data_IF_209378992121
#
_entry.id   IF_209378992121
#
_cell.length_a   1.000
_cell.length_b   1.000
_cell.length_c   1.000
_cell.angle_alpha   90.00
_cell.angle_beta   90.00
_cell.angle_gamma   90.00
#
_symmetry.space_group_name_H-M   'P 1'
#
loop_
_entity.id
_entity.type
_entity.pdbx_description
1 polymer ?
#
# COMPACT_ATOMS: atom_id res chain seq x y z
N UNK A 1 26.55 -1.23 -15.83
CA UNK A 1 26.12 -2.55 -16.06
C UNK A 1 24.52 -1.98 -17.44
N UNK A 2 23.98 -3.63 -18.09
CA UNK A 2 23.34 -3.48 -18.64
C UNK A 2 22.18 -3.44 -18.17
N UNK A 3 21.89 -4.54 -16.95
CA UNK A 3 20.75 -4.67 -15.90
C UNK A 3 21.65 -4.56 -14.89
N UNK A 4 20.65 -4.37 -13.97
CA UNK A 4 20.83 -4.04 -12.45
C UNK A 4 19.81 -5.40 -11.45
N UNK A 5 20.15 -6.11 -10.96
CA UNK A 5 18.98 -6.57 -9.48
C UNK A 5 19.45 -6.51 -8.04
N UNK A 6 18.38 -6.04 -7.38
CA UNK A 6 18.65 -5.48 -5.65
C UNK A 6 17.58 -6.78 -5.18
N UNK A 7 18.36 -7.24 -4.31
CA UNK A 7 18.19 -8.46 -3.94
C UNK A 7 17.87 -8.72 -2.29
N UNK A 8 16.53 -7.57 -1.15
CA UNK A 8 16.89 -8.22 -0.26
C UNK A 8 16.49 -9.22 0.38
N UNK A 9 15.19 -9.88 0.18
CA UNK A 9 14.75 -10.82 1.02
C UNK A 9 15.66 -11.60 1.08
N UNK A 10 15.46 -12.85 2.27
CA UNK A 10 16.30 -13.71 3.29
C UNK A 10 16.68 -14.82 1.68
N UNK A 11 17.93 -14.84 1.76
CA UNK A 11 19.04 -15.54 0.73
C UNK A 11 18.33 -16.97 0.53
N UNK A 12 17.80 -17.59 2.26
CA UNK A 12 18.21 -19.06 2.15
C UNK A 12 16.59 -19.62 1.27
N UNK A 13 15.81 -18.52 0.87
CA UNK A 13 14.76 -18.49 0.07
C UNK A 13 15.18 -18.45 -1.80
N UNK A 14 15.93 -17.95 -1.95
CA UNK A 14 16.39 -17.31 -2.83
C UNK A 14 16.90 -18.05 -3.92
N UNK A 15 15.56 -18.64 -5.31
CA UNK A 15 16.55 -19.40 -6.62
C UNK A 15 17.32 -18.98 -7.32
N UNK A 16 18.30 -19.75 -8.30
CA UNK A 16 18.49 -18.65 -9.39
C UNK A 16 17.70 -18.31 -10.71
N UNK A 17 16.27 -19.42 -10.37
CA UNK A 17 15.04 -18.67 -11.33
C UNK A 17 14.62 -17.41 -10.82
N UNK A 18 14.56 -17.11 -9.76
CA UNK A 18 13.76 -15.81 -8.80
C UNK A 18 15.09 -14.61 -9.70
N UNK A 19 16.44 -14.89 -9.58
CA UNK A 19 16.88 -14.23 -10.21
C UNK A 19 17.06 -13.99 -11.63
N UNK A 20 16.62 -14.70 -12.36
CA UNK A 20 17.01 -15.23 -13.57
C UNK A 20 15.51 -14.15 -14.32
N UNK A 21 14.69 -14.51 -13.30
CA UNK A 21 13.29 -14.36 -13.92
C UNK A 21 12.96 -12.41 -13.64
N UNK A 22 13.81 -11.81 -12.58
CA UNK A 22 14.13 -10.72 -12.47
C UNK A 22 15.02 -9.39 -13.47
N UNK A 23 15.97 -10.41 -14.16
CA UNK A 23 16.80 -9.67 -14.65
C UNK A 23 16.23 -10.20 -16.44
N UNK A 24 15.86 -11.12 -17.01
CA UNK A 24 15.73 -11.46 -18.04
C UNK A 24 14.64 -10.09 -18.88
N UNK A 25 13.66 -9.75 -18.56
CA UNK A 25 13.25 -9.11 -18.94
C UNK A 25 13.53 -7.11 -19.28
N UNK A 26 15.03 -7.32 -18.50
CA UNK A 26 15.86 -5.98 -18.83
C UNK A 26 16.51 -6.19 -19.71
N UNK A 27 16.86 -7.38 -20.07
CA UNK A 27 18.10 -7.63 -20.90
C UNK A 27 17.81 -8.72 -22.21
N UNK A 28 16.53 -8.83 -22.08
CA UNK A 28 16.02 -9.48 -23.25
C UNK A 28 14.52 -8.94 -23.99
N UNK A 29 14.01 -7.87 -23.16
CA UNK A 29 12.66 -7.21 -23.67
C UNK A 29 12.68 -5.94 -23.52
N UNK A 30 13.87 -5.45 -23.11
CA UNK A 30 13.80 -3.86 -22.89
C UNK A 30 13.01 -2.99 -22.16
N UNK A 31 12.84 -3.85 -21.06
CA UNK A 31 12.43 -3.11 -19.81
C UNK A 31 12.92 -2.53 -18.78
N UNK A 32 12.43 -1.42 -18.45
CA UNK A 32 13.37 -0.58 -17.41
C UNK A 32 13.20 -0.77 -15.57
N UNK A 33 12.29 -1.10 -15.63
CA UNK A 33 11.88 -1.88 -13.99
C UNK A 33 11.16 -2.90 -14.08
N UNK A 34 11.93 -4.18 -13.09
CA UNK A 34 10.99 -5.20 -13.29
C UNK A 34 10.39 -5.33 -11.50
N UNK A 35 9.33 -5.44 -11.24
CA UNK A 35 8.83 -5.01 -10.11
C UNK A 35 8.90 -6.66 -9.60
N UNK A 36 8.90 -7.36 -8.37
CA UNK A 36 8.23 -8.83 -7.99
C UNK A 36 6.76 -8.96 -7.63
N UNK A 37 6.33 -10.06 -8.38
CA UNK A 37 5.04 -10.65 -7.26
C UNK A 37 5.26 -11.83 -6.56
N UNK A 38 4.90 -11.86 -5.22
CA UNK A 38 5.38 -12.87 -4.46
C UNK A 38 3.93 -13.53 -4.23
N UNK A 39 4.29 -15.03 -3.80
CA UNK A 39 3.26 -16.05 -3.01
C UNK A 39 3.79 -15.60 -1.82
N UNK A 40 2.68 -15.81 -0.43
CA UNK A 40 3.08 -15.41 0.55
C UNK A 40 1.66 -16.09 1.36
N UNK A 41 1.49 -16.45 2.76
CA UNK A 41 0.73 -16.94 3.20
C UNK A 41 -0.25 -16.13 3.33
N UNK A 42 -1.48 -16.70 3.95
CA UNK A 42 -2.95 -16.24 4.03
C UNK A 42 -2.54 -15.06 4.99
N UNK A 43 -2.96 -13.71 4.68
CA UNK A 43 -3.30 -12.62 5.66
C UNK A 43 -2.04 -12.16 6.05
N UNK A 44 -0.82 -12.50 5.10
CA UNK A 44 0.33 -12.00 5.36
C UNK A 44 0.14 -10.47 4.14
N UNK A 45 1.43 -9.70 4.46
CA UNK A 45 1.47 -8.78 3.02
C UNK A 45 0.14 -7.59 3.05
N UNK A 46 -0.79 -7.86 4.50
CA UNK A 46 -2.06 -6.77 4.22
C UNK A 46 -1.52 -5.59 4.36
N UNK A 47 -0.71 -4.53 4.57
CA UNK A 47 -0.02 -3.40 4.39
C UNK A 47 0.30 -3.41 2.82
N UNK A 48 0.65 -4.15 1.83
CA UNK A 48 0.60 -3.75 0.59
C UNK A 48 -0.80 -4.22 0.05
N UNK A 49 -1.51 -5.42 0.39
CA UNK A 49 -2.82 -5.61 -0.09
C UNK A 49 -3.89 -4.22 0.14
N UNK A 50 -3.37 -3.79 1.17
CA UNK A 50 -4.99 -3.05 2.34
C UNK A 50 -4.39 -1.50 1.61
N UNK A 51 -3.43 -1.28 1.50
CA UNK A 51 -2.98 0.32 1.80
C UNK A 51 -2.10 0.35 0.06
N UNK A 52 -0.94 -0.30 0.02
CA UNK A 52 -0.11 0.10 -0.91
C UNK A 52 0.02 0.21 -2.21
N UNK A 53 -0.92 -1.35 -2.84
CA UNK A 53 -1.22 -1.65 -3.92
C UNK A 53 -2.30 -0.57 -4.52
N UNK A 54 -3.43 -0.79 -3.88
CA UNK A 54 -4.18 -0.19 -4.34
C UNK A 54 -4.29 1.47 -4.36
N UNK A 55 -3.64 2.02 -3.29
CA UNK A 55 -3.39 3.46 -3.53
C UNK A 55 -2.39 4.06 -4.78
N UNK A 56 -1.39 2.93 -4.58
CA UNK A 56 -0.69 3.56 -6.11
C UNK A 56 -1.21 2.76 -6.93
N UNK A 57 -2.03 2.09 -7.44
CA UNK A 57 -2.83 2.24 -8.19
C UNK A 57 -3.52 3.13 -8.59
N UNK A 58 -4.45 3.73 -7.91
CA UNK A 58 -5.46 4.36 -8.21
C UNK A 58 -4.72 5.65 -8.31
N UNK A 59 -3.54 6.24 -7.51
CA UNK A 59 -2.58 7.42 -8.34
C UNK A 59 -2.10 7.25 -9.18
N UNK A 60 -1.24 6.32 -9.51
CA UNK A 60 -0.47 6.32 -11.14
C UNK A 60 -0.90 5.68 -11.57
N UNK A 61 -1.89 5.21 -11.71
CA UNK A 61 -2.46 4.28 -12.87
C UNK A 61 -2.00 3.12 -13.76
N UNK A 62 -0.97 2.53 -12.52
CA UNK A 62 -0.16 1.11 -13.03
C UNK A 62 -0.82 -0.41 -11.86
N UNK A 63 -0.91 -0.77 -12.82
CA UNK A 63 -1.54 -2.20 -11.52
C UNK A 63 -0.60 -3.11 -11.01
N UNK A 64 0.19 -2.14 -10.17
CA UNK A 64 1.77 -3.19 -9.40
C UNK A 64 1.15 -4.05 -8.38
N UNK A 65 1.76 -5.12 -8.23
CA UNK A 65 0.90 -5.98 -7.42
C UNK A 65 1.64 -5.60 -6.08
N UNK A 66 3.04 -5.72 -6.14
CA UNK A 66 3.53 -5.09 -4.79
C UNK A 66 4.85 -4.27 -5.30
N UNK A 67 4.23 -2.87 -4.95
CA UNK A 67 4.71 -1.24 -5.58
C UNK A 67 6.35 -1.16 -4.57
N UNK A 68 6.18 -1.71 -3.24
CA UNK A 68 7.21 -1.72 -2.63
C UNK A 68 8.26 -3.10 -2.18
N UNK A 69 7.79 -3.76 -3.06
CA UNK A 69 8.48 -5.30 -2.85
C UNK A 69 10.38 -4.61 -3.29
N UNK A 70 11.44 -4.94 -2.57
CA UNK A 70 13.13 -4.55 -2.01
C UNK A 70 12.96 -5.56 -2.79
N UNK A 71 12.73 -7.04 -3.76
CA UNK A 71 13.51 -7.80 -4.33
C UNK A 71 13.44 -7.24 -6.38
N UNK A 72 13.71 -6.11 -6.83
CA UNK A 72 13.27 -5.79 -8.36
C UNK A 72 14.70 -5.84 -9.25
N UNK A 73 14.28 -5.93 -10.59
CA UNK A 73 15.78 -5.36 -11.71
C UNK A 73 15.30 -4.10 -12.54
N UNK A 74 16.67 -3.38 -12.82
CA UNK A 74 16.43 -2.26 -13.60
C UNK A 74 17.42 -2.42 -14.92
N UNK A 75 17.37 -1.17 -15.32
CA UNK A 75 18.10 -1.16 -16.42
C UNK A 75 18.77 0.19 -16.02
N UNK A 76 20.17 -0.23 -16.98
CA UNK A 76 21.00 0.79 -16.60
C UNK A 76 20.71 2.52 -16.93
N UNK A 77 19.81 2.29 -17.55
CA UNK A 77 19.32 4.09 -17.88
C UNK A 77 17.89 4.24 -16.70
N UNK A 78 17.37 3.57 -16.04
CA UNK A 78 16.60 3.81 -15.13
C UNK A 78 16.99 4.28 -13.99
N UNK A 79 18.50 3.50 -13.36
CA UNK A 79 20.24 3.25 -12.46
C UNK A 79 20.53 5.13 -12.70
N UNK A 80 20.84 5.55 -14.06
CA UNK A 80 21.11 6.54 -14.25
C UNK A 80 20.00 7.88 -13.78
N UNK A 81 18.80 7.88 -14.01
CA UNK A 81 18.16 8.78 -13.92
C UNK A 81 17.67 8.65 -12.37
N UNK A 82 17.57 7.81 -11.87
CA UNK A 82 17.50 7.69 -10.09
C UNK A 82 18.46 8.29 -9.68
N UNK A 83 19.94 8.12 -9.40
CA UNK A 83 21.37 8.49 -9.70
C UNK A 83 21.14 10.12 -9.73
N UNK A 84 20.41 10.49 -10.73
CA UNK A 84 20.56 11.64 -11.38
C UNK A 84 19.58 13.05 -10.48
N UNK A 85 18.27 11.95 -9.97
CA UNK A 85 17.25 12.77 -8.80
C UNK A 85 17.87 13.03 -7.51
N UNK A 86 18.99 12.12 -7.31
CA UNK A 86 19.38 11.41 -5.63
C UNK A 86 19.32 12.85 -4.93
N UNK A 87 18.47 13.50 -4.24
CA UNK A 87 18.88 14.63 -3.38
C UNK A 87 19.00 14.72 -2.00
N UNK A 88 19.63 15.37 -1.34
CA UNK A 88 19.94 14.95 0.47
C UNK A 88 18.70 15.29 1.21
N UNK A 89 18.00 16.25 0.24
CA UNK A 89 16.44 16.39 1.23
C UNK A 89 15.21 14.90 1.52
N UNK A 90 15.40 14.37 0.76
CA UNK A 90 14.54 13.41 0.82
C UNK A 90 15.51 12.28 0.10
N UNK A 91 15.95 11.21 1.62
CA UNK A 91 16.47 10.33 0.75
C UNK A 91 15.72 9.02 0.32
N UNK A 92 15.91 8.28 -0.39
CA UNK A 92 15.13 7.32 -1.08
C UNK A 92 14.61 6.42 -0.81
N UNK A 93 13.18 5.93 -1.04
CA UNK A 93 13.11 4.42 -0.35
C UNK A 93 12.31 3.85 -1.30
N UNK A 94 12.32 2.46 -0.93
CA UNK A 94 11.28 1.54 -1.83
C UNK A 94 10.02 2.53 -2.64
N UNK A 95 9.64 3.25 -1.67
CA UNK A 95 8.28 3.75 -2.11
C UNK A 95 8.51 4.33 -3.28
N UNK A 96 9.85 5.20 -3.69
CA UNK A 96 10.23 6.18 -4.79
C UNK A 96 10.09 5.30 -5.91
N UNK A 97 10.88 4.30 -5.94
CA UNK A 97 11.22 3.32 -7.05
C UNK A 97 10.19 2.87 -8.01
N UNK A 98 9.40 2.33 -8.17
CA UNK A 98 8.01 2.18 -8.59
C UNK A 98 7.36 3.41 -9.36
N UNK A 99 7.21 4.26 -8.11
CA UNK A 99 6.56 5.73 -8.59
C UNK A 99 7.31 7.05 -9.79
N UNK A 100 8.69 6.69 -9.18
CA UNK A 100 9.83 7.76 -10.37
C UNK A 100 9.46 6.64 -11.90
N UNK A 101 9.85 5.78 -11.72
CA UNK A 101 10.02 4.36 -12.80
C UNK A 101 8.14 5.02 -13.65
N UNK A 102 7.18 5.24 -13.18
CA UNK A 102 5.89 5.43 -13.60
C UNK A 102 5.76 7.06 -13.98
N UNK A 103 6.08 7.75 -13.33
CA UNK A 103 6.03 9.01 -13.39
C UNK A 103 7.24 9.95 -14.80
N UNK A 104 8.42 9.37 -14.61
CA UNK A 104 9.28 9.21 -15.48
C UNK A 104 9.22 8.34 -17.18
N UNK A 105 7.80 7.71 -16.96
CA UNK A 105 7.53 7.14 -18.62
C UNK A 105 8.27 5.69 -18.69
N UNK A 106 9.27 5.24 -18.20
CA UNK A 106 9.88 4.06 -18.03
C UNK A 106 9.05 2.94 -18.26
N UNK A 107 9.81 1.93 -19.12
CA UNK A 107 8.94 0.50 -19.29
C UNK A 107 8.97 -0.06 -17.92
N UNK A 108 7.92 -0.77 -17.37
CA UNK A 108 7.60 -1.45 -16.11
C UNK A 108 6.98 -2.70 -16.47
N UNK A 109 7.29 -3.92 -15.82
CA UNK A 109 6.42 -5.36 -15.74
C UNK A 109 7.13 -5.31 -14.74
N UNK A 110 6.30 -6.93 -14.18
CA UNK A 110 6.49 -7.70 -12.97
C UNK A 110 7.08 -8.94 -13.09
N UNK A 111 7.60 -9.98 -12.16
CA UNK A 111 7.92 -11.14 -12.22
C UNK A 111 7.23 -11.65 -11.14
N UNK A 112 6.78 -12.84 -11.63
CA UNK A 112 6.38 -13.99 -10.70
C UNK A 112 7.49 -14.64 -10.28
N UNK A 113 8.09 -14.39 -8.98
CA UNK A 113 8.82 -14.83 -7.59
C UNK A 113 8.43 -15.84 -6.59
N UNK A 114 9.34 -16.65 -6.05
CA UNK A 114 9.08 -17.39 -5.25
C UNK A 114 8.04 -16.63 -3.94
N UNK A 115 8.40 -17.82 -2.90
CA UNK A 115 7.75 -17.39 -1.88
C UNK A 115 8.47 -15.96 -0.56
N UNK A 116 7.66 -15.41 -0.60
CA UNK A 116 8.71 -14.54 0.31
C UNK A 116 7.35 -14.66 1.87
N UNK A 117 8.59 -15.14 2.38
CA UNK A 117 8.47 -14.87 4.10
C UNK A 117 8.53 -13.66 4.99
N UNK A 118 7.09 -13.01 5.48
CA UNK A 118 7.18 -12.16 5.95
C UNK A 118 7.66 -12.52 7.60
N UNK A 119 8.55 -11.34 8.62
CA UNK A 119 8.74 -11.78 9.64
C UNK A 119 7.54 -11.76 10.54
N UNK A 120 7.35 -12.56 11.59
CA UNK A 120 6.01 -12.57 12.31
C UNK A 120 5.94 -10.93 12.49
N UNK A 121 4.45 -10.93 12.54
CA UNK A 121 3.71 -9.58 12.96
C UNK A 121 3.86 -9.26 14.38
N UNK A 122 4.03 -8.29 15.16
CA UNK A 122 3.30 -8.22 16.14
C UNK A 122 2.38 -7.25 16.27
N UNK A 123 1.24 -7.48 16.27
CA UNK A 123 -0.44 -6.94 15.93
C UNK A 123 -0.36 -5.97 17.40
N UNK A 124 0.25 -6.02 17.84
CA UNK A 124 0.17 -5.05 19.12
C UNK A 124 0.99 -3.59 18.84
N UNK A 125 2.10 -3.77 18.06
CA UNK A 125 3.42 -2.72 18.03
C UNK A 125 3.17 -2.37 16.59
N UNK A 126 2.12 -2.47 15.57
CA UNK A 126 2.10 -2.21 14.22
C UNK A 126 2.40 -0.59 14.02
N UNK A 127 1.97 0.49 14.90
CA UNK A 127 2.29 2.29 14.68
C UNK A 127 3.80 2.26 14.15
N UNK A 128 5.25 1.66 14.43
CA UNK A 128 6.16 1.50 13.76
C UNK A 128 6.36 1.24 12.57
N UNK A 129 6.13 0.22 12.46
CA UNK A 129 5.89 -0.73 10.90
C UNK A 129 4.88 0.27 9.87
N UNK A 130 3.61 0.60 10.33
CA UNK A 130 2.65 1.40 9.52
C UNK A 130 4.10 2.79 9.67
N UNK A 131 4.61 3.85 10.07
CA UNK A 131 5.34 4.63 10.00
C UNK A 131 6.22 4.73 9.25
N UNK A 132 6.92 3.37 9.11
CA UNK A 132 8.81 3.17 8.27
C UNK A 132 7.84 3.27 6.90
N UNK A 133 6.56 2.46 6.86
CA UNK A 133 5.88 2.27 5.56
C UNK A 133 4.69 3.47 4.82
N UNK A 134 4.19 4.05 5.52
CA UNK A 134 3.22 5.23 5.18
C UNK A 134 3.94 6.71 4.87
N UNK A 135 5.06 6.70 6.03
CA UNK A 135 5.74 8.20 5.61
C UNK A 135 6.52 8.17 4.77
N UNK A 136 7.16 7.60 4.29
CA UNK A 136 7.86 7.25 2.32
C UNK A 136 6.58 7.12 1.41
N UNK A 137 5.41 6.61 1.50
CA UNK A 137 4.08 6.20 0.52
C UNK A 137 3.42 7.56 0.80
N UNK A 138 3.09 8.46 1.55
CA UNK A 138 2.97 9.84 1.63
C UNK A 138 3.64 11.23 0.90
N UNK A 139 4.84 10.41 1.18
CA UNK A 139 6.06 11.70 0.88
C UNK A 139 6.04 11.39 -0.60
N UNK A 140 6.06 10.19 -1.45
CA UNK A 140 5.51 10.50 -2.52
C UNK A 140 4.48 10.67 -3.38
N UNK A 141 3.24 11.00 -2.70
CA UNK A 141 2.18 11.35 -2.70
C UNK A 141 1.98 12.67 -3.07
N UNK A 142 2.92 13.12 -2.52
CA UNK A 142 2.71 14.98 -2.02
C UNK A 142 3.98 15.47 -2.95
N UNK A 143 5.32 15.28 -3.55
CA UNK A 143 6.19 14.88 -4.81
C UNK A 143 5.92 15.18 -5.85
N UNK A 144 5.04 13.60 -6.16
CA UNK A 144 4.13 13.47 -7.70
C UNK A 144 2.66 13.98 -7.92
N UNK A 145 2.25 14.68 -6.78
CA UNK A 145 1.18 15.61 -7.09
C UNK A 145 0.54 15.85 -8.17
N UNK A 146 1.39 16.49 -8.99
CA UNK A 146 1.12 16.80 -10.26
C UNK A 146 1.00 15.77 -11.53
N UNK A 147 1.77 15.15 -11.40
CA UNK A 147 1.49 13.63 -12.04
C UNK A 147 0.04 13.18 -11.94
N UNK A 148 0.21 12.32 -10.71
CA UNK A 148 -1.22 11.68 -10.11
C UNK A 148 -2.46 12.58 -10.30
N UNK A 149 -2.76 13.57 -10.23
CA UNK A 149 -4.02 14.49 -10.49
C UNK A 149 -4.22 14.28 -11.76
N UNK A 150 -3.78 14.18 -12.51
CA UNK A 150 -4.42 13.91 -14.18
C UNK A 150 -4.56 12.68 -14.71
N UNK A 151 -3.91 11.45 -13.62
CA UNK A 151 -4.61 10.26 -14.13
C UNK A 151 -5.65 9.68 -13.76
N UNK A 152 -6.40 9.14 -14.19
CA UNK A 152 -7.91 8.43 -14.75
C UNK A 152 -7.59 6.45 -15.03
N UNK A 153 -8.22 6.10 -14.17
CA UNK A 153 -8.11 4.72 -14.19
C UNK A 153 -6.67 4.23 -13.80
N UNK A 154 -6.52 3.08 -14.00
CA UNK A 154 -5.25 2.38 -14.64
C UNK A 154 -5.40 1.22 -15.18
N UNK A 155 -4.19 0.84 -15.74
CA UNK A 155 -3.70 -0.86 -16.94
C UNK A 155 -3.12 -1.21 -16.73
N UNK A 156 -3.37 -2.67 -16.96
CA UNK A 156 -2.57 -3.86 -16.33
C UNK A 156 -0.89 -3.71 -16.92
N UNK A 157 -0.38 -4.15 -16.41
CA UNK A 157 1.25 -4.29 -17.01
C UNK A 157 2.14 -5.73 -17.48
N UNK A 158 2.63 -5.82 -18.11
CA UNK A 158 2.99 -7.23 -18.52
C UNK A 158 3.70 -8.41 -16.91
N UNK A 159 3.12 -9.33 -16.78
CA UNK A 159 3.55 -10.04 -16.10
C UNK A 159 4.04 -11.62 -16.30
N UNK A 160 5.30 -11.59 -16.11
CA UNK A 160 6.16 -13.02 -16.61
C UNK A 160 6.51 -13.94 -15.17
N UNK A 161 6.07 -15.03 -15.66
CA UNK A 161 6.48 -16.19 -14.51
C UNK A 161 5.28 -17.43 -14.68
N UNK A 162 5.31 -18.54 -13.86
CA UNK A 162 4.33 -19.13 -13.33
C UNK A 162 3.68 -18.97 -12.38
N UNK A 163 2.23 -19.21 -12.09
CA UNK A 163 1.39 -18.73 -11.11
C UNK A 163 1.68 -19.24 -9.88
N UNK A 164 1.31 -18.17 -9.42
CA UNK A 164 1.97 -18.66 -7.70
C UNK A 164 0.91 -19.01 -6.62
N UNK A 165 1.06 -20.37 -6.07
CA UNK A 165 0.06 -20.81 -4.83
C UNK A 165 0.30 -19.81 -4.15
N UNK A 166 -0.97 -19.35 -3.25
CA UNK A 166 -1.12 -19.28 -1.96
C UNK A 166 -0.68 -20.09 -1.24
N UNK A 167 -0.37 -20.00 0.16
CA UNK A 167 -0.28 -21.46 0.90
C UNK A 167 -1.26 -21.13 1.99
N UNK A 168 -1.46 -21.75 3.03
CA UNK A 168 -2.27 -21.53 4.30
C UNK A 168 -1.54 -20.62 5.06
N UNK A 169 -1.90 -19.76 5.16
CA UNK A 169 -1.77 -18.91 6.73
C UNK A 169 -1.84 -19.07 8.16
N UNK A 170 -0.84 -18.28 9.07
CA UNK A 170 -1.13 -18.26 10.40
C UNK A 170 -2.16 -18.77 10.96
N UNK A 171 -2.39 -19.54 11.97
CA UNK A 171 -4.20 -20.10 12.45
C UNK A 171 -4.46 -19.34 13.54
N UNK A 172 -4.15 -18.15 13.96
CA UNK A 172 -4.70 -17.02 14.50
C UNK A 172 -4.21 -15.81 14.34
N UNK A 173 -5.08 -14.80 14.15
CA UNK A 173 -5.10 -13.66 14.22
C UNK A 173 -6.13 -12.74 14.89
N UNK A 174 -6.01 -12.54 16.49
CA UNK A 174 -6.80 -11.96 17.24
C UNK A 174 -8.24 -10.89 17.35
N UNK A 175 -9.00 -10.87 16.41
CA UNK A 175 -9.73 -10.61 15.57
C UNK A 175 -10.64 -9.47 16.98
N UNK A 176 -10.65 -10.24 17.91
CA UNK A 176 -11.46 -8.82 19.07
C UNK A 176 -10.49 -8.11 19.92
N UNK A 177 -9.03 -8.46 19.69
CA UNK A 177 -8.08 -7.30 20.60
C UNK A 177 -8.27 -6.45 19.31
N UNK A 178 -8.18 -6.43 17.94
CA UNK A 178 -8.02 -5.66 16.73
C UNK A 178 -9.33 -4.64 16.83
N UNK A 179 -10.38 -5.32 17.18
CA UNK A 179 -11.90 -4.31 17.81
C UNK A 179 -11.56 -3.64 18.49
N UNK A 180 -11.49 -4.17 19.50
CA UNK A 180 -10.79 -3.59 21.30
C UNK A 180 -9.87 -1.95 20.92
N UNK A 181 -8.77 -2.74 20.28
CA UNK A 181 -8.18 -1.21 19.70
C UNK A 181 -8.58 -0.06 19.18
N UNK A 182 -9.10 -0.24 18.04
CA UNK A 182 -10.14 0.61 17.57
C UNK A 182 -11.19 1.13 18.41
N UNK A 183 -12.02 0.57 19.13
CA UNK A 183 -12.96 1.17 19.97
C UNK A 183 -12.12 2.29 21.23
N UNK A 184 -10.92 1.65 21.57
CA UNK A 184 -9.86 2.47 22.62
C UNK A 184 -9.35 3.77 21.71
N UNK A 185 -9.15 3.30 20.02
CA UNK A 185 -8.69 4.61 19.39
C UNK A 185 -9.66 5.84 19.15
N UNK A 186 -10.85 4.91 18.63
CA UNK A 186 -12.25 5.88 19.25
C UNK A 186 -12.66 6.66 19.71
N UNK A 187 -12.55 6.67 21.29
CA UNK A 187 -12.24 7.13 22.62
C UNK A 187 -11.53 8.06 22.75
N UNK A 188 -9.85 7.72 22.37
CA UNK A 188 -8.59 8.23 22.57
C UNK A 188 -8.02 9.82 21.75
N UNK A 189 -8.76 8.81 20.44
CA UNK A 189 -8.32 9.94 19.05
C UNK A 189 -8.79 10.87 18.66
N UNK A 190 -9.92 10.85 19.05
CA UNK A 190 -11.36 11.35 18.55
C UNK A 190 -10.36 13.47 17.84
N UNK A 191 -9.71 14.01 18.99
CA UNK A 191 -9.88 15.38 18.85
C UNK A 191 -8.44 15.09 17.61
N UNK A 192 -7.85 14.56 17.48
CA UNK A 192 -6.61 13.68 16.28
C UNK A 192 -6.83 13.66 15.17
N UNK A 193 -8.25 12.68 15.33
CA UNK A 193 -9.04 12.49 13.83
C UNK A 193 -9.77 13.37 13.37
N UNK A 194 -10.47 14.18 14.44
CA UNK A 194 -11.38 15.60 14.27
C UNK A 194 -10.13 16.49 13.24
N UNK A 195 -8.92 16.46 13.46
CA UNK A 195 -8.28 17.34 12.85
C UNK A 195 -8.04 17.19 11.55
N UNK A 196 -8.17 15.71 10.93
CA UNK A 196 -7.76 15.42 9.70
C UNK A 196 -8.57 14.83 8.61
N UNK A 197 -9.66 14.12 9.52
CA UNK A 197 -11.26 13.34 9.55
C UNK A 197 -12.13 14.03 9.23
N UNK A 198 -12.93 14.63 7.96
CA UNK A 198 -13.80 15.09 7.68
C UNK A 198 -14.94 14.85 8.74
N UNK A 199 -16.09 15.76 9.21
CA UNK A 199 -17.53 15.14 9.75
C UNK A 199 -18.26 13.84 9.48
N UNK A 200 -18.16 13.71 8.15
CA UNK A 200 -19.05 12.26 7.53
C UNK A 200 -18.05 11.32 7.92
N UNK A 201 -16.58 11.27 7.88
CA UNK A 201 -16.07 10.24 8.10
C UNK A 201 -16.21 9.61 9.42
N UNK A 202 -16.07 10.54 10.67
CA UNK A 202 -16.07 10.30 11.53
C UNK A 202 -17.39 9.81 12.27
N UNK A 203 -18.43 10.18 11.42
CA UNK A 203 -20.38 9.59 11.95
C UNK A 203 -20.01 8.26 11.09
N UNK A 204 -19.40 7.67 10.28
CA UNK A 204 -19.53 6.65 9.99
C UNK A 204 -18.27 5.40 10.63
N UNK A 205 -17.19 6.02 10.97
CA UNK A 205 -16.63 5.29 12.14
C UNK A 205 -17.62 4.92 13.40
N UNK A 206 -18.01 5.92 13.60
CA UNK A 206 -18.81 6.09 14.94
C UNK A 206 -20.14 4.95 15.00
N UNK A 207 -20.61 4.70 13.51
CA UNK A 207 -21.22 3.79 13.64
C UNK A 207 -20.57 2.16 13.76
N UNK A 208 -19.78 1.88 12.92
CA UNK A 208 -18.78 1.11 13.39
C UNK A 208 -18.57 0.61 14.61
N UNK A 209 -18.23 1.23 15.56
CA UNK A 209 -18.33 1.12 17.05
C UNK A 209 -19.66 0.58 17.53
N UNK A 210 -20.62 0.61 16.56
CA UNK A 210 -21.69 0.18 17.56
C UNK A 210 -22.30 -1.32 16.90
N UNK A 211 -21.68 -1.80 15.68
CA UNK A 211 -21.53 -3.01 15.92
C UNK A 211 -20.80 -4.09 16.40
N UNK A 212 -21.90 -5.16 16.04
CA UNK A 212 -21.37 -6.65 16.85
C UNK A 212 -20.17 -7.10 15.80
N UNK A 213 -18.99 -7.71 16.88
CA UNK A 213 -17.97 -8.40 16.63
C UNK A 213 -17.98 -9.33 15.36
N UNK A 214 -19.42 -10.28 15.03
CA UNK A 214 -19.57 -11.09 14.36
C UNK A 214 -19.81 -9.70 12.31
N UNK A 215 -20.59 -9.09 12.94
CA UNK A 215 -21.04 -7.88 12.22
C UNK A 215 -20.43 -6.77 11.65
N UNK A 216 -18.88 -7.18 11.98
CA UNK A 216 -17.68 -5.67 12.09
C UNK A 216 -17.06 -5.46 10.33
N UNK A 217 -17.64 -4.78 9.85
CA UNK A 217 -17.39 -4.68 8.38
C UNK A 217 -16.96 -3.10 8.24
N UNK A 218 -15.94 -2.90 7.86
CA UNK A 218 -15.61 -1.61 7.21
C UNK A 218 -15.95 -1.06 5.33
N UNK A 219 -16.64 -0.69 5.27
CA UNK A 219 -16.52 -0.01 3.77
C UNK A 219 -15.63 0.14 3.22
N UNK A 220 -15.39 0.00 1.83
CA UNK A 220 -13.80 -0.47 0.94
C UNK A 220 -13.80 0.91 0.92
N UNK A 221 -14.94 1.97 0.89
CA UNK A 221 -14.72 3.36 0.21
C UNK A 221 -14.42 4.24 1.28
N UNK A 222 -15.44 3.71 2.60
CA UNK A 222 -15.03 4.20 4.10
C UNK A 222 -13.28 4.50 4.03
N UNK A 223 -12.48 3.02 3.87
CA UNK A 223 -11.08 2.82 3.98
C UNK A 223 -10.41 3.88 3.37
N UNK A 224 -10.90 3.41 1.88
CA UNK A 224 -10.39 4.25 0.75
C UNK A 224 -9.86 5.88 0.97
N UNK A 225 -11.17 7.02 1.57
CA UNK A 225 -11.48 8.03 2.16
C UNK A 225 -10.16 8.30 3.22
N UNK A 226 -10.48 7.39 4.12
CA UNK A 226 -9.19 7.54 5.32
C UNK A 226 -8.08 7.56 5.08
N UNK A 227 -7.72 6.58 3.93
CA UNK A 227 -5.79 6.75 3.50
C UNK A 227 -5.96 8.32 2.90
N UNK A 228 -6.39 8.71 1.63
CA UNK A 228 -6.70 9.67 1.28
C UNK A 228 -7.10 11.21 2.24
N UNK A 229 -7.89 10.80 3.15
CA UNK A 229 -8.08 12.11 4.27
C UNK A 229 -6.22 12.53 4.79
N UNK A 230 -6.07 11.07 5.43
CA UNK A 230 -4.63 10.88 6.05
C UNK A 230 -3.44 11.84 5.36
N UNK A 231 -3.30 11.33 4.35
CA UNK A 231 -2.34 11.40 2.93
C UNK A 231 -2.76 13.19 2.79
N UNK A 232 -3.83 13.89 2.79
CA UNK A 232 -3.78 15.43 2.31
C UNK A 232 -3.35 15.98 4.13
N UNK A 233 -3.99 14.82 5.08
CA UNK A 233 -3.22 15.64 6.19
C UNK A 233 -1.75 15.41 6.75
N UNK A 234 -1.18 14.40 5.83
CA UNK A 234 0.33 14.81 6.18
C UNK A 234 0.65 16.01 5.36
N UNK A 235 0.67 16.08 4.21
CA UNK A 235 1.09 17.22 3.05
C UNK A 235 0.77 18.45 3.77
N UNK A 236 -0.27 18.84 4.18
CA UNK A 236 -0.74 20.13 5.14
C UNK A 236 -0.10 20.11 6.24
N UNK A 237 0.83 19.06 6.87
CA UNK A 237 1.29 19.20 8.19
C UNK A 237 0.48 19.88 9.21
N UNK A 238 -0.38 18.93 9.72
CA UNK A 238 -1.73 19.15 10.67
C UNK A 238 -1.37 18.92 11.70
N UNK A 239 -0.69 17.83 11.75
CA UNK A 239 0.09 17.87 13.31
C UNK A 239 1.33 17.07 12.37
N UNK A 240 2.39 16.54 13.52
CA UNK A 240 3.65 15.89 13.28
C UNK A 240 3.24 14.82 12.29
N UNK A 241 4.12 14.65 11.51
CA UNK A 241 4.12 13.37 10.75
C UNK A 241 4.18 11.99 11.16
N UNK A 242 5.03 11.72 12.13
CA UNK A 242 4.86 10.56 12.81
C UNK A 242 3.89 10.11 13.60
N UNK A 243 3.38 11.60 14.71
CA UNK A 243 1.92 11.21 15.33
C UNK A 243 0.80 10.86 14.37
N UNK A 244 0.66 11.45 13.40
CA UNK A 244 -0.07 11.44 11.81
C UNK A 244 -0.58 10.06 11.84
N UNK A 245 0.92 9.28 11.37
CA UNK A 245 0.82 8.62 10.59
C UNK A 245 0.38 7.31 11.96
N UNK A 246 0.78 7.00 13.13
CA UNK A 246 0.64 6.57 14.45
C UNK A 246 -1.00 6.48 14.85
N UNK A 247 -1.41 7.83 14.69
CA UNK A 247 -3.05 7.67 15.11
C UNK A 247 -3.78 6.69 13.91
N UNK A 248 -3.55 6.39 12.53
CA UNK A 248 -4.18 5.85 11.86
C UNK A 248 -3.89 4.27 12.34
N UNK A 249 -3.04 3.66 13.11
CA UNK A 249 -2.92 2.46 13.35
C UNK A 249 -4.12 1.98 14.15
N UNK A 250 -4.81 1.96 14.84
CA UNK A 250 -6.54 1.78 15.29
C UNK A 250 -7.18 1.43 14.11
N UNK A 251 -7.33 2.38 13.32
CA UNK A 251 -8.44 2.18 12.06
C UNK A 251 -7.52 1.12 10.94
N UNK A 252 -6.39 0.96 10.74
CA UNK A 252 -5.61 0.34 9.99
C UNK A 252 -6.46 -1.32 10.54
N UNK A 253 -6.46 -1.47 12.32
CA UNK A 253 -6.64 -2.53 13.27
C UNK A 253 -7.99 -3.36 12.52
N UNK A 254 -8.88 -1.98 12.78
CA UNK A 254 -10.10 -2.40 12.32
C UNK A 254 -10.29 -2.62 10.86
N UNK A 255 -9.75 -1.96 9.82
CA UNK A 255 -9.60 -2.79 8.34
C UNK A 255 -9.18 -3.89 8.27
N UNK A 256 -8.14 -4.32 8.98
CA UNK A 256 -7.72 -5.74 9.34
C UNK A 256 -8.55 -6.85 9.99
N UNK A 257 -9.03 -6.30 10.54
CA UNK A 257 -10.53 -7.18 11.42
C UNK A 257 -11.41 -7.21 10.31
N UNK A 258 -11.96 -6.17 9.72
CA UNK A 258 -13.05 -6.45 8.83
C UNK A 258 -12.57 -7.35 7.26
N UNK A 259 -11.19 -7.35 7.03
CA UNK A 259 -10.82 -8.05 6.10
C UNK A 259 -10.30 -9.70 6.08
N UNK A 260 -10.00 -9.76 7.36
CA UNK A 260 -9.93 -11.41 8.32
C UNK A 260 -11.49 -11.99 8.53
N UNK A 261 -12.46 -10.90 8.88
CA UNK A 261 -13.69 -11.62 9.18
C UNK A 261 -14.70 -12.06 8.24
N UNK A 262 -14.11 -10.83 6.44
CA UNK A 262 -14.80 -11.13 5.49
C UNK A 262 -14.12 -12.75 4.96
N UNK A 263 -13.01 -13.11 5.09
CA UNK A 263 -12.65 -13.89 4.39
C UNK A 263 -11.58 -15.18 4.76
N UNK A 264 -11.79 -15.64 6.08
CA UNK A 264 -12.08 -16.27 6.94
C UNK A 264 -11.46 -17.74 6.41
N UNK A 265 -12.54 -18.40 5.48
CA UNK A 265 -12.60 -19.61 5.39
C UNK A 265 -12.86 -19.66 3.51
N UNK A 266 -12.42 -18.52 2.86
CA UNK A 266 -12.76 -18.41 1.33
C UNK A 266 -11.25 -19.12 0.81
N UNK A 267 -11.39 -19.55 -0.29
CA UNK A 267 -10.40 -19.96 -0.92
C UNK A 267 -9.62 -18.41 -1.90
N UNK A 268 -8.43 -19.05 -2.28
CA UNK A 268 -7.33 -18.11 -3.41
C UNK A 268 -8.27 -17.12 -4.30
N UNK A 269 -8.81 -17.40 -4.78
CA UNK A 269 -9.90 -16.81 -5.82
C UNK A 269 -10.17 -15.56 -5.08
N UNK A 270 -10.91 -16.04 -4.76
CA UNK A 270 -11.73 -15.31 -3.82
C UNK A 270 -11.13 -13.92 -3.36
N UNK A 271 -9.87 -14.36 -2.58
CA UNK A 271 -8.81 -13.28 -2.14
C UNK A 271 -8.07 -12.19 -3.06
N UNK A 272 -8.16 -13.15 -4.21
CA UNK A 272 -7.47 -11.73 -5.07
C UNK A 272 -8.86 -11.54 -6.36
N UNK A 273 -10.05 -11.42 -6.21
CA UNK A 273 -11.16 -10.93 -6.46
C UNK A 273 -11.54 -9.92 -5.14
N UNK A 274 -11.50 -10.21 -3.99
CA UNK A 274 -11.87 -9.39 -3.31
C UNK A 274 -10.60 -8.07 -2.99
N UNK A 275 -9.70 -8.35 -3.30
CA UNK A 275 -8.62 -7.44 -3.15
C UNK A 275 -8.32 -6.07 -4.50
N UNK A 276 -9.07 -7.17 -6.18
CA UNK A 276 -9.76 -6.06 -7.13
C UNK A 276 -10.76 -5.37 -6.30
N UNK A 277 -11.69 -5.31 -5.98
CA UNK A 277 -12.52 -5.22 -5.84
C UNK A 277 -12.28 -3.74 -4.35
N UNK A 278 -11.30 -3.82 -3.66
CA UNK A 278 -10.80 -2.83 -2.72
C UNK A 278 -10.43 -1.64 -3.68
N UNK A 279 -9.18 -2.07 -4.54
CA UNK A 279 -7.83 -1.41 -5.61
C UNK A 279 -9.05 -0.75 -6.52
N UNK A 280 -10.38 -1.23 -6.34
CA UNK A 280 -11.36 -0.36 -7.76
C UNK A 280 -12.04 0.91 -6.64
N UNK A 281 -12.46 0.54 -5.36
CA UNK A 281 -13.18 1.29 -4.36
C UNK A 281 -12.17 2.70 -4.17
N UNK A 282 -10.59 2.25 -4.23
CA UNK A 282 -9.41 3.01 -4.36
C UNK A 282 -9.71 4.31 -5.38
N UNK A 283 -9.71 3.42 -6.55
CA UNK A 283 -9.79 4.05 -7.85
C UNK A 283 -11.09 4.94 -7.61
N UNK A 284 -11.97 4.91 -7.86
CA UNK A 284 -13.42 5.05 -7.74
C UNK A 284 -14.04 6.31 -6.70
N UNK A 285 -12.74 6.60 -5.66
CA UNK A 285 -12.69 7.58 -4.83
C UNK A 285 -11.80 8.45 -4.99
N UNK A 286 -11.07 8.30 -6.05
CA UNK A 286 -9.91 9.23 -6.22
C UNK A 286 -10.68 10.75 -6.89
N UNK A 287 -11.53 10.92 -7.55
CA UNK A 287 -12.86 12.09 -7.53
C UNK A 287 -12.44 13.22 -6.13
N UNK A 288 -12.54 12.36 -5.00
CA UNK A 288 -12.67 12.98 -3.55
C UNK A 288 -11.66 13.36 -3.19
N UNK A 289 -10.13 12.79 -3.09
CA UNK A 289 -8.96 13.01 -2.92
C UNK A 289 -8.56 14.83 -3.69
N UNK A 290 -8.83 14.48 -5.01
CA UNK A 290 -8.51 15.75 -5.93
C UNK A 290 -9.16 16.58 -6.04
N UNK A 291 -10.54 17.05 -5.24
CA UNK A 291 -10.94 17.77 -5.23
C UNK A 291 -10.76 18.76 -3.70
N UNK A 292 -10.36 17.78 -3.02
CA UNK A 292 -9.43 18.27 -1.47
C UNK A 292 -8.30 18.47 -1.74
N UNK A 293 -7.47 18.20 -2.38
CA UNK A 293 -6.10 18.54 -2.88
C UNK A 293 -5.93 19.56 -3.40
N UNK A 294 -6.99 19.97 -4.24
CA UNK A 294 -7.11 21.33 -5.08
C UNK A 294 -7.71 22.53 -3.92
N UNK A 295 -8.58 21.87 -3.14
CA UNK A 295 -8.90 22.99 -2.66
C UNK A 295 -9.40 21.89 -0.77
N UNK A 296 -8.17 22.47 -0.31
CA UNK A 296 -8.27 22.00 0.87
C UNK A 296 -9.01 22.84 1.80
N UNK A 297 -10.02 21.76 2.58
CA UNK A 297 -11.45 22.78 3.03
C UNK A 297 -9.78 23.22 4.25
N UNK A 298 -9.96 24.89 4.51
CA UNK A 298 -9.67 25.09 5.86
C UNK A 298 -10.60 24.49 6.85
N UNK A 299 -9.79 23.10 7.25
CA UNK A 299 -10.42 22.43 9.02
C UNK A 299 -10.34 23.53 9.81
N UNK A 300 -11.54 24.67 9.94
CA UNK A 300 -11.19 25.51 10.71
C UNK A 300 -12.77 25.34 11.49
N UNK A 301 -12.38 24.59 12.92
CA UNK A 301 -14.33 24.42 13.59
C UNK A 301 -14.12 25.55 13.79
#
# INVERSE_FOLDING_TARGET
>A
ARASAVIVSDLDNITPQWIYRLIRPVVELDFDLVTPCYSHARFEGLLNTGIVSPLTRALYGRQIQHPLGPDFAFSGKFAASLLAKGSKKHPRSLASISVDAICDGFEICQALVGERRYPPVDWMNQSSTLSQVLGPVFQEVEIHAQHWQRIRGSQNIPTFGDPLELHPGPQSIDLQRMIESFHLGYRNLQEIWGIVLPPGTLLELGKLVRLAPDQFRMPDRLWARILYDFALGYRLRAISPDHLIRAMTPLYLAWVASWVLELGNTDNAAIEHRAEQLALAFESAKPYVLSRWRWPDRFNP
#
